data_IF_729196268534
#
_entry.id   IF_729196268534
#
_cell.length_a   1.000
_cell.length_b   1.000
_cell.length_c   1.000
_cell.angle_alpha   90.00
_cell.angle_beta   90.00
_cell.angle_gamma   90.00
#
_symmetry.space_group_name_H-M   'P 1'
#
loop_
_entity.id
_entity.type
_entity.pdbx_description
1 polymer ?
#
# COMPACT_ATOMS: atom_id res chain seq x y z
N UNK A 1 10.93 -7.77 -19.58
CA UNK A 1 9.83 -7.20 -19.26
C UNK A 1 9.02 -7.71 -17.80
N UNK A 2 10.23 -8.16 -17.29
CA UNK A 2 9.88 -9.33 -16.15
C UNK A 2 10.33 -9.15 -14.76
N UNK A 3 11.22 -7.28 -14.84
CA UNK A 3 11.08 -6.99 -13.56
C UNK A 3 10.23 -5.57 -13.72
N UNK A 4 9.62 -5.09 -14.48
CA UNK A 4 8.84 -3.67 -15.05
C UNK A 4 8.31 -4.02 -13.15
N UNK A 5 7.28 -4.58 -12.98
CA UNK A 5 6.37 -5.11 -12.16
C UNK A 5 6.76 -4.87 -10.86
N UNK A 6 7.64 -5.96 -10.85
CA UNK A 6 8.36 -5.71 -9.49
C UNK A 6 9.22 -4.06 -9.21
N UNK A 7 9.73 -3.43 -9.93
CA UNK A 7 10.41 -2.29 -10.04
C UNK A 7 9.27 -0.78 -9.23
N UNK A 8 8.28 -1.17 -10.16
CA UNK A 8 7.03 -0.01 -10.32
C UNK A 8 6.40 -0.21 -8.79
N UNK A 9 6.18 -1.64 -7.97
CA UNK A 9 6.00 -1.64 -6.38
C UNK A 9 7.18 -1.73 -5.69
N UNK A 10 8.15 -1.63 -5.59
CA UNK A 10 9.53 -1.10 -4.88
C UNK A 10 9.33 -0.24 -4.51
N UNK A 11 9.61 0.69 -6.32
CA UNK A 11 9.23 2.01 -6.04
C UNK A 11 7.78 2.70 -5.12
N UNK A 12 6.75 2.35 -5.41
CA UNK A 12 5.50 2.92 -4.80
C UNK A 12 5.94 2.32 -3.41
N UNK A 13 6.23 0.89 -2.92
CA UNK A 13 6.13 0.76 -1.07
C UNK A 13 7.25 1.52 -0.63
N UNK A 14 8.69 1.42 -1.08
CA UNK A 14 9.88 2.64 -0.66
C UNK A 14 9.21 3.87 -0.63
N UNK A 15 8.60 4.29 -1.51
CA UNK A 15 8.45 5.95 -1.37
C UNK A 15 7.19 5.99 -0.17
N UNK A 16 6.01 5.34 -0.18
CA UNK A 16 5.35 5.53 0.81
C UNK A 16 5.51 4.72 1.92
N UNK A 17 6.09 4.14 2.51
CA UNK A 17 6.99 3.54 3.53
C UNK A 17 8.08 4.55 4.64
N UNK A 18 8.81 5.02 3.48
CA UNK A 18 10.09 6.10 3.68
C UNK A 18 9.03 7.42 4.02
N UNK A 19 8.33 8.22 3.05
CA UNK A 19 7.71 8.92 3.16
C UNK A 19 7.18 9.28 4.99
N UNK A 20 6.14 8.06 5.17
CA UNK A 20 5.78 7.64 6.51
C UNK A 20 6.88 7.88 7.75
N UNK A 21 7.83 7.06 7.12
CA UNK A 21 8.61 7.06 8.88
C UNK A 21 9.28 8.47 8.62
N UNK A 22 9.60 9.31 7.69
CA UNK A 22 10.30 10.56 7.36
C UNK A 22 9.18 11.51 8.04
N UNK A 23 8.15 11.81 8.10
CA UNK A 23 7.13 12.74 8.71
C UNK A 23 6.26 11.45 9.36
N UNK A 24 7.12 11.19 10.05
CA UNK A 24 5.97 10.47 11.12
C UNK A 24 4.95 10.90 12.07
N UNK A 25 5.30 12.16 12.32
CA UNK A 25 4.22 12.89 13.54
C UNK A 25 3.49 13.15 12.65
N UNK A 26 3.47 13.72 11.38
CA UNK A 26 2.10 14.11 10.39
C UNK A 26 1.60 12.59 10.01
N UNK A 27 1.72 11.28 9.56
CA UNK A 27 1.93 10.54 9.33
C UNK A 27 0.55 9.93 10.47
N UNK A 28 1.39 9.96 11.79
CA UNK A 28 0.76 9.21 13.08
C UNK A 28 -1.14 10.42 13.30
N UNK A 29 -0.41 11.52 12.89
CA UNK A 29 -1.77 12.46 13.23
C UNK A 29 -2.68 12.02 12.15
N UNK A 30 -2.59 11.84 10.81
CA UNK A 30 -3.35 11.28 9.91
C UNK A 30 -4.03 10.34 10.06
N UNK A 31 -3.35 9.17 10.79
CA UNK A 31 -3.66 7.69 11.46
C UNK A 31 -5.12 7.98 12.29
N UNK A 32 -4.26 8.94 13.63
CA UNK A 32 -5.26 9.07 14.27
C UNK A 32 -6.41 9.84 14.23
N UNK A 33 -6.93 10.43 12.41
CA UNK A 33 -7.74 11.12 12.57
C UNK A 33 -8.60 9.91 11.25
N UNK A 34 -8.49 9.06 11.55
CA UNK A 34 -9.22 7.94 10.68
C UNK A 34 -10.47 8.11 11.60
N UNK A 35 -11.41 7.00 11.04
CA UNK A 35 -12.53 6.53 12.19
C UNK A 35 -12.46 5.59 12.64
N UNK A 36 -11.14 4.99 13.51
CA UNK A 36 -11.17 3.59 13.67
C UNK A 36 -10.81 4.13 15.26
N UNK A 37 -10.48 2.98 16.28
CA UNK A 37 -10.20 3.20 17.44
C UNK A 37 -8.56 3.78 17.85
N UNK A 38 -8.57 4.80 18.58
CA UNK A 38 -7.37 5.43 18.68
C UNK A 38 -6.15 4.30 18.51
N UNK A 39 -6.19 3.43 20.32
CA UNK A 39 -5.07 2.00 19.83
C UNK A 39 -4.98 1.31 18.88
N UNK A 40 -5.98 1.19 17.65
CA UNK A 40 -5.36 0.60 16.23
C UNK A 40 -4.83 1.42 15.45
N UNK A 41 -5.04 2.89 15.31
CA UNK A 41 -4.74 3.78 14.60
C UNK A 41 -3.29 4.12 15.03
N UNK A 42 -2.93 3.94 16.22
CA UNK A 42 -1.35 4.24 16.92
C UNK A 42 -0.18 3.15 16.50
N UNK A 43 -0.91 1.63 16.74
CA UNK A 43 -0.58 0.61 15.83
C UNK A 43 -0.12 0.64 14.71
N UNK A 44 -1.28 1.06 13.78
CA UNK A 44 -1.25 1.07 12.08
C UNK A 44 0.12 2.05 12.00
N UNK A 45 0.26 3.35 12.91
CA UNK A 45 0.99 4.18 12.57
C UNK A 45 2.22 3.86 12.56
N UNK A 46 2.93 2.78 13.00
CA UNK A 46 3.75 1.40 13.06
C UNK A 46 4.24 0.97 11.89
N UNK A 47 2.87 -0.11 11.92
CA UNK A 47 3.29 -1.64 11.18
C UNK A 47 2.84 -1.02 9.73
N UNK A 48 2.01 -0.35 9.96
CA UNK A 48 2.09 -0.07 7.99
C UNK A 48 3.02 -0.02 7.50
N UNK A 49 3.91 1.34 7.65
CA UNK A 49 5.18 1.87 6.92
C UNK A 49 6.38 0.47 7.35
N UNK A 50 6.77 -0.30 8.68
CA UNK A 50 7.28 -1.25 8.51
C UNK A 50 6.90 -2.67 7.22
N UNK A 51 5.59 -2.24 7.35
CA UNK A 51 4.68 -3.83 6.55
C UNK A 51 5.18 -3.36 4.87
N UNK A 52 5.11 -1.67 4.42
CA UNK A 52 5.50 -1.54 3.16
C UNK A 52 6.90 -1.48 2.71
N UNK A 53 7.80 -1.30 3.63
CA UNK A 53 9.14 -1.33 3.42
C UNK A 53 9.63 -2.83 3.72
N UNK A 54 9.60 -3.69 3.99
CA UNK A 54 9.11 -5.19 4.04
C UNK A 54 8.85 -5.48 2.99
N UNK A 55 7.91 -5.22 1.79
CA UNK A 55 7.43 -5.66 0.59
C UNK A 55 8.32 -5.47 -0.37
N UNK A 56 8.59 -3.98 -0.31
CA UNK A 56 10.10 -3.54 -1.31
C UNK A 56 10.75 -4.26 -1.07
N UNK A 57 11.56 -4.53 0.22
CA UNK A 57 12.87 -6.00 0.47
C UNK A 57 12.73 -6.86 -0.23
N UNK A 58 11.40 -7.53 -0.24
CA UNK A 58 10.67 -8.99 -0.44
C UNK A 58 10.58 -9.03 -2.14
N UNK A 59 10.26 -8.16 -2.82
CA UNK A 59 9.83 -7.97 -3.84
C UNK A 59 11.64 -7.60 -4.84
N UNK A 60 12.86 -7.04 -3.80
CA UNK A 60 14.23 -6.92 -4.38
C UNK A 60 15.15 -8.20 -4.58
N UNK A 61 14.87 -9.47 -3.90
CA UNK A 61 15.49 -10.21 -3.98
C UNK A 61 14.59 -11.46 -4.77
N UNK A 62 15.07 -12.17 -5.68
CA UNK A 62 14.54 -13.23 -6.58
C UNK A 62 13.82 -13.92 -6.27
N UNK A 63 14.69 -15.05 -4.73
CA UNK A 63 14.28 -16.02 -3.90
C UNK A 63 12.75 -15.05 -3.73
N UNK A 64 12.24 -14.26 -2.84
CA UNK A 64 11.56 -13.72 -2.12
C UNK A 64 10.61 -13.06 -2.73
N UNK A 65 10.67 -13.00 -3.91
CA UNK A 65 9.48 -11.96 -4.50
C UNK A 65 8.52 -12.21 -5.61
N UNK A 66 8.24 -14.02 -4.54
CA UNK A 66 6.67 -14.15 -4.89
C UNK A 66 5.89 -13.99 -3.38
N UNK A 67 6.97 -14.11 -2.42
CA UNK A 67 5.89 -13.03 -1.36
C UNK A 67 5.99 -11.76 -1.33
N UNK A 68 6.63 -11.28 -1.57
CA UNK A 68 6.56 -9.83 -2.44
C UNK A 68 5.24 -9.46 -2.90
N UNK A 69 4.99 -10.12 -4.09
CA UNK A 69 3.81 -10.07 -4.96
C UNK A 69 2.51 -10.70 -4.15
N UNK A 70 2.57 -11.40 -3.25
CA UNK A 70 1.51 -12.01 -2.96
C UNK A 70 1.43 -11.28 -1.98
N UNK A 71 2.21 -10.32 -1.12
CA UNK A 71 1.87 -9.79 -0.31
C UNK A 71 1.60 -8.07 -0.25
N UNK A 72 1.86 -7.55 -1.44
CA UNK A 72 1.38 -6.96 -1.99
C UNK A 72 0.04 -6.45 -2.70
N UNK A 73 -0.54 -7.76 -3.21
CA UNK A 73 -1.64 -8.06 -3.36
C UNK A 73 -2.74 -7.78 -2.34
N UNK A 74 -2.18 -8.43 -1.37
CA UNK A 74 -2.94 -8.72 0.20
C UNK A 74 -2.74 -7.25 0.86
N UNK A 75 -2.03 -6.45 1.07
CA UNK A 75 -2.02 -5.06 1.44
C UNK A 75 -2.35 -4.07 0.64
N UNK A 76 -2.68 -4.32 -0.18
CA UNK A 76 -3.19 -3.27 -1.84
C UNK A 76 -4.90 -3.76 -1.15
N UNK A 77 -5.14 -4.88 -1.23
CA UNK A 77 -6.61 -5.42 -1.13
C UNK A 77 -7.27 -4.25 0.21
N UNK A 78 -6.44 -4.41 1.05
CA UNK A 78 -7.02 -4.15 2.34
C UNK A 78 -6.83 -2.46 2.09
N UNK A 79 -6.20 -2.04 1.67
CA UNK A 79 -6.17 -0.27 1.47
C UNK A 79 -7.11 -0.16 0.57
N UNK A 80 -7.37 -1.08 -0.87
CA UNK A 80 -8.29 -0.43 -1.70
C UNK A 80 -10.02 -0.59 -0.98
N UNK A 81 -9.91 -1.70 -0.30
CA UNK A 81 -11.69 -2.07 0.24
C UNK A 81 -11.30 -0.22 1.65
N UNK A 82 -10.75 -0.56 2.38
CA UNK A 82 -10.47 0.90 3.53
C UNK A 82 -11.14 2.07 2.73
N UNK A 83 -10.10 2.27 1.30
CA UNK A 83 -10.47 3.50 0.29
C UNK A 83 -11.70 3.47 -0.28
N UNK A 84 -12.39 2.42 -0.51
CA UNK A 84 -13.82 2.38 -1.06
C UNK A 84 -14.69 2.47 -0.13
N UNK A 85 -14.84 1.90 1.24
CA UNK A 85 -15.52 2.39 2.25
C UNK A 85 -15.66 3.72 2.54
N UNK A 86 -14.48 4.71 2.90
CA UNK A 86 -14.29 5.95 2.75
C UNK A 86 -15.61 6.81 1.63
N UNK A 87 -15.02 6.19 0.11
CA UNK A 87 -15.22 7.03 -0.79
C UNK A 87 -16.73 6.73 -1.02
N UNK A 88 -17.65 5.55 -0.93
CA UNK A 88 -19.10 5.29 -0.44
C UNK A 88 -19.81 5.75 1.00
N UNK A 89 -19.20 6.79 1.39
CA UNK A 89 -19.76 7.04 2.44
C UNK A 89 -20.14 6.38 3.48
N UNK A 90 -19.41 5.11 4.23
CA UNK A 90 -19.78 3.91 4.63
C UNK A 90 -19.63 4.52 6.61
N UNK A 91 -18.67 5.43 6.53
CA UNK A 91 -18.53 5.93 7.83
C UNK A 91 -19.06 7.07 8.10
N UNK A 92 -19.39 7.73 9.59
CA UNK A 92 -20.17 8.80 9.89
C UNK A 92 -19.58 9.92 9.61
N UNK A 93 -18.06 10.12 9.29
CA UNK A 93 -17.38 11.01 9.02
C UNK A 93 -16.45 10.25 7.80
N UNK A 94 -16.32 11.19 6.65
CA UNK A 94 -14.83 11.20 6.22
C UNK A 94 -13.40 12.09 6.27
N UNK A 95 -12.88 11.14 6.99
CA UNK A 95 -11.62 11.47 7.39
C UNK A 95 -10.67 12.73 5.91
N UNK A 96 -9.56 13.87 6.58
CA UNK A 96 -8.84 14.39 6.13
C UNK A 96 -7.89 13.46 5.34
N UNK A 97 -7.20 13.41 4.30
CA UNK A 97 -5.79 12.67 3.52
C UNK A 97 -5.11 13.36 3.55
N UNK A 98 -4.76 13.70 4.74
CA UNK A 98 -3.67 14.57 5.46
C UNK A 98 -2.20 14.13 5.70
N UNK A 99 -1.76 13.24 5.10
CA UNK A 99 -0.46 12.42 5.48
C UNK A 99 0.32 12.08 4.01
N UNK A 100 1.31 12.55 3.88
CA UNK A 100 2.50 12.23 2.31
C UNK A 100 1.86 13.40 1.39
N UNK A 101 2.76 13.44 0.06
CA UNK A 101 2.53 14.04 -1.35
C UNK A 101 1.22 13.20 -1.76
N UNK A 102 0.68 12.39 -1.19
CA UNK A 102 -0.65 11.65 -1.92
C UNK A 102 -2.17 12.46 -1.31
N UNK A 103 -1.71 13.47 -0.78
CA UNK A 103 -2.75 14.17 -0.23
C UNK A 103 -3.52 15.24 -1.20
N UNK A 104 -2.75 15.27 -1.97
CA UNK A 104 -3.94 16.19 -3.25
C UNK A 104 -4.56 15.15 -4.48
N UNK A 105 -4.67 13.76 -3.83
CA UNK A 105 -5.48 12.94 -4.37
C UNK A 105 -7.11 12.97 -3.61
N UNK A 106 -7.99 12.74 -4.30
CA UNK A 106 -9.18 12.27 -3.75
C UNK A 106 -9.12 10.64 -3.40
N UNK A 107 -10.25 10.39 -2.74
CA UNK A 107 -10.51 9.46 -2.48
C UNK A 107 -10.91 8.25 -3.81
N UNK A 108 -11.34 8.27 -4.72
CA UNK A 108 -11.62 7.74 -5.94
C UNK A 108 -10.34 7.75 -6.70
N UNK A 109 -9.14 9.12 -6.71
CA UNK A 109 -8.62 8.78 -7.68
C UNK A 109 -7.56 7.83 -7.02
N UNK A 110 -7.28 7.85 -4.71
CA UNK A 110 -6.54 6.53 -4.04
C UNK A 110 -6.97 5.13 -4.84
N UNK A 111 -8.65 4.93 -4.78
CA UNK A 111 -9.18 3.87 -5.08
C UNK A 111 -8.67 3.26 -6.40
N UNK A 112 -8.93 3.67 -7.45
CA UNK A 112 -8.10 3.44 -8.87
C UNK A 112 -6.52 3.19 -9.08
N UNK A 113 -5.69 4.48 -8.15
CA UNK A 113 -4.26 3.87 -8.09
C UNK A 113 -3.87 2.43 -7.63
N UNK A 114 -4.67 2.68 -6.49
CA UNK A 114 -4.56 0.93 -5.90
C UNK A 114 -4.92 -0.13 -6.58
N UNK A 115 -6.43 -0.01 -7.23
CA UNK A 115 -6.81 -1.29 -8.07
C UNK A 115 -5.73 -1.29 -9.21
N UNK A 116 -4.98 -0.13 -9.70
CA UNK A 116 -3.91 -0.62 -10.82
C UNK A 116 -2.94 -1.19 -10.59
N UNK A 117 -2.02 -0.95 -9.22
CA UNK A 117 -1.07 -1.72 -8.77
C UNK A 117 -1.53 -2.74 -8.12
N UNK A 118 -3.08 -3.41 -7.76
CA UNK A 118 -3.17 -4.51 -8.15
C UNK A 118 -3.11 -5.36 -9.03
N UNK A 119 -3.50 -5.29 -9.98
CA UNK A 119 -3.19 -5.49 -11.68
C UNK A 119 -1.76 -5.75 -11.86
N UNK A 120 -0.86 -5.18 -11.29
CA UNK A 120 0.66 -4.90 -11.90
C UNK A 120 1.33 -6.07 -11.11
N UNK A 121 0.44 -6.35 -9.83
CA UNK A 121 1.09 -6.97 -8.78
C UNK A 121 0.15 -8.55 -9.22
N UNK A 122 -0.31 -8.58 -9.63
CA UNK A 122 -1.17 -9.91 -10.48
C UNK A 122 -0.17 -10.49 -11.05
N UNK A 123 -0.43 -9.40 -12.49
CA UNK A 123 0.85 -9.69 -13.48
C UNK A 123 1.84 -10.17 -13.05
N UNK A 124 2.80 -9.62 -12.09
CA UNK A 124 4.23 -10.12 -12.00
C UNK A 124 4.22 -11.48 -10.90
N UNK A 125 2.81 -11.77 -10.13
CA UNK A 125 3.07 -12.90 -9.75
C UNK A 125 2.65 -14.14 -11.14
N UNK A 126 1.88 -13.35 -11.80
CA UNK A 126 1.79 -14.80 -12.86
C UNK A 126 2.95 -15.14 -13.68
N UNK A 127 3.47 -13.45 -14.34
CA UNK A 127 4.64 -13.80 -15.18
C UNK A 127 5.89 -14.61 -14.18
N UNK A 128 5.91 -14.46 -12.89
CA UNK A 128 6.65 -15.04 -11.97
C UNK A 128 6.46 -17.03 -11.80
N UNK A 129 5.55 -17.87 -11.77
CA UNK A 129 5.05 -18.67 -11.46
C UNK A 129 5.28 -19.14 -13.24
N UNK A 130 4.80 -18.71 -14.55
CA UNK A 130 5.27 -19.44 -15.56
C UNK A 130 6.57 -19.31 -15.69
N UNK A 131 7.55 -18.80 -15.55
CA UNK A 131 9.27 -18.91 -15.27
C UNK A 131 9.67 -19.95 -14.39
N UNK A 132 8.84 -20.44 -13.02
CA UNK A 132 9.42 -21.01 -11.87
C UNK A 132 8.41 -23.09 -13.04
N UNK A 133 7.77 -22.57 -13.72
CA UNK A 133 6.78 -23.74 -13.95
C UNK A 133 7.92 -24.35 -15.59
N UNK A 134 8.27 -23.12 -16.34
CA UNK A 134 8.80 -23.57 -18.04
C UNK A 134 11.28 -24.10 -17.41
#
# INVERSE_FOLDING_TARGET
MDKIASTLLILLWTYTGLDKLIQFEASRKAFLNQPMPNELEEVLAYVIPVSELLLALLLLFSITRWWGYLGSILLLTVFTTYVGLIWVGAFPRVPCNCAGILESLGWAEHFVLNLGFIGVAVWGLRSLKFKVES
#
